data_IF_233044515803
#
_entry.id   IF_233044515803
#
_cell.length_a   1.000
_cell.length_b   1.000
_cell.length_c   1.000
_cell.angle_alpha   90.00
_cell.angle_beta   90.00
_cell.angle_gamma   90.00
#
_symmetry.space_group_name_H-M   'P 1'
#
loop_
_entity.id
_entity.type
_entity.pdbx_description
1 polymer ?
#
# COMPACT_ATOMS: atom_id res chain seq x y z
N UNK A 1 32.16 -8.02 3.87
CA UNK A 1 30.60 -8.41 3.55
C UNK A 1 29.85 -9.38 2.99
N UNK A 2 30.18 -10.31 3.80
CA UNK A 2 29.53 -11.75 3.15
C UNK A 2 28.13 -12.29 4.04
N UNK A 3 27.73 -11.36 4.85
CA UNK A 3 26.49 -11.94 5.01
C UNK A 3 25.02 -10.73 5.30
N UNK A 4 25.29 -10.11 4.15
CA UNK A 4 24.50 -8.53 4.46
C UNK A 4 23.99 -8.76 2.46
N UNK A 5 22.52 -8.96 2.48
CA UNK A 5 21.35 -9.56 0.94
C UNK A 5 21.20 -7.88 0.78
N UNK A 6 21.16 -7.19 0.02
CA UNK A 6 21.01 -6.15 -0.65
C UNK A 6 20.03 -6.16 -1.63
N UNK A 7 18.66 -5.50 -1.25
CA UNK A 7 17.51 -5.10 -2.26
C UNK A 7 17.02 -4.11 -2.50
N UNK A 8 16.38 -4.18 -3.94
CA UNK A 8 15.84 -3.08 -4.24
C UNK A 8 14.27 -2.47 -3.81
N UNK A 9 14.19 -2.78 -2.40
CA UNK A 9 12.77 -2.55 -1.93
C UNK A 9 11.61 -2.80 -2.92
N UNK A 10 11.87 -4.58 -3.22
CA UNK A 10 11.03 -5.43 -3.61
C UNK A 10 10.47 -6.74 -3.35
N UNK A 11 10.62 -6.88 -1.76
CA UNK A 11 10.73 -7.62 -0.73
C UNK A 11 9.06 -7.94 -0.63
N UNK A 12 8.22 -7.60 -1.07
CA UNK A 12 6.51 -7.57 -1.34
C UNK A 12 6.20 -7.33 -2.20
N UNK A 13 6.94 -7.39 -3.40
CA UNK A 13 6.29 -7.45 -4.73
C UNK A 13 5.85 -8.14 -5.49
N UNK A 14 4.24 -8.59 -5.98
CA UNK A 14 3.60 -9.83 -6.18
C UNK A 14 2.83 -8.77 -7.05
N UNK A 15 2.22 -9.24 -8.75
CA UNK A 15 0.73 -8.38 -9.22
C UNK A 15 -0.04 -7.97 -8.17
N UNK A 16 -0.54 -9.18 -7.48
CA UNK A 16 -1.61 -8.92 -6.85
C UNK A 16 -1.74 -7.63 -5.83
N UNK A 17 -0.22 -7.91 -5.28
CA UNK A 17 0.15 -6.95 -3.97
C UNK A 17 -0.15 -5.51 -4.74
N UNK A 18 0.68 -5.17 -5.82
CA UNK A 18 0.07 -4.26 -6.70
C UNK A 18 -1.36 -3.81 -7.19
N UNK A 19 -1.79 -4.80 -7.50
CA UNK A 19 -3.58 -4.67 -7.67
C UNK A 19 -4.36 -4.20 -6.07
N UNK A 20 -3.96 -4.93 -4.65
CA UNK A 20 -4.54 -4.84 -4.13
C UNK A 20 -4.37 -3.38 -3.33
N UNK A 21 -2.87 -2.71 -3.19
CA UNK A 21 -2.44 -1.56 -2.91
C UNK A 21 -3.35 -0.29 -3.83
N UNK A 22 -3.42 -0.53 -5.21
CA UNK A 22 -4.53 0.30 -6.14
C UNK A 22 -5.38 0.93 -5.20
N UNK A 23 -6.27 -0.61 -5.23
CA UNK A 23 -7.78 -1.03 -5.27
C UNK A 23 -7.91 -0.52 -3.50
N UNK A 24 -7.40 -0.68 -2.98
CA UNK A 24 -7.03 0.08 -1.53
C UNK A 24 -7.27 1.52 -0.87
N UNK A 25 -6.26 1.98 -2.12
CA UNK A 25 -5.84 3.54 -2.02
C UNK A 25 -7.09 4.24 -2.56
N UNK A 26 -7.88 3.68 -3.58
CA UNK A 26 -8.63 4.09 -4.93
C UNK A 26 -10.14 4.31 -3.65
N UNK A 27 -10.31 3.08 -3.01
CA UNK A 27 -11.50 2.79 -2.09
C UNK A 27 -11.18 3.98 -0.63
N UNK A 28 -10.27 3.69 -0.19
CA UNK A 28 -10.25 5.00 0.80
C UNK A 28 -10.26 6.31 0.43
N UNK A 29 -9.55 6.72 -0.94
CA UNK A 29 -10.08 7.84 -1.12
C UNK A 29 -11.39 8.46 -1.06
N UNK A 30 -12.21 7.60 -1.81
CA UNK A 30 -13.63 7.45 -1.83
C UNK A 30 -14.01 7.97 -1.15
N UNK A 31 -13.94 7.20 0.12
CA UNK A 31 -14.85 7.17 1.56
C UNK A 31 -14.42 8.41 2.12
N UNK A 32 -12.92 8.62 2.15
CA UNK A 32 -12.27 10.03 2.15
C UNK A 32 -13.49 11.22 2.01
N UNK A 33 -13.62 11.65 0.51
CA UNK A 33 -14.67 12.39 -0.31
C UNK A 33 -15.89 12.43 0.15
N UNK A 34 -16.27 11.22 0.18
CA UNK A 34 -17.73 11.08 0.64
C UNK A 34 -17.99 11.21 2.50
N UNK A 35 -16.90 10.85 3.42
CA UNK A 35 -17.76 10.59 4.38
C UNK A 35 -16.62 11.42 5.77
N UNK A 36 -15.61 12.26 4.80
CA UNK A 36 -14.66 13.06 5.27
C UNK A 36 -13.52 12.35 6.85
N UNK A 37 -13.71 10.53 6.36
CA UNK A 37 -12.94 9.62 6.75
C UNK A 37 -12.82 8.49 6.20
N UNK A 38 -11.73 7.64 6.29
CA UNK A 38 -11.42 6.27 5.79
C UNK A 38 -11.24 5.10 6.65
N UNK A 39 -11.42 3.99 6.31
CA UNK A 39 -10.92 3.08 7.57
C UNK A 39 -9.37 2.89 7.41
N UNK A 40 -8.25 3.32 6.31
CA UNK A 40 -7.18 3.20 6.08
C UNK A 40 -6.77 4.72 6.55
N UNK A 41 -7.19 5.75 6.86
CA UNK A 41 -6.87 7.01 7.94
C UNK A 41 -5.70 7.13 9.03
N UNK A 42 -4.72 7.56 9.32
CA UNK A 42 -3.97 7.47 10.36
C UNK A 42 -3.93 8.92 10.38
N UNK A 43 -4.38 8.57 12.10
CA UNK A 43 -4.77 10.29 12.69
C UNK A 43 -3.69 10.07 14.36
#
# INVERSE_FOLDING_TARGET
MQNVILTGHFAFYTDQAIDDQIRIVLESLKEFVEKGTSANQIV
#
